data_IF_275764375558
#
_entry.id   IF_275764375558
#
_cell.length_a   1.000
_cell.length_b   1.000
_cell.length_c   1.000
_cell.angle_alpha   90.00
_cell.angle_beta   90.00
_cell.angle_gamma   90.00
#
_symmetry.space_group_name_H-M   'P 1'
#
loop_
_entity.id
_entity.type
_entity.pdbx_description
1 polymer ?
#
# COMPACT_ATOMS: atom_id res chain seq x y z
N UNK A 1 -10.01 -21.59 19.51
CA UNK A 1 -9.00 -22.15 18.42
C UNK A 1 -9.54 -22.71 17.08
N UNK A 2 -8.68 -22.14 16.01
CA UNK A 2 -9.02 -22.82 14.86
C UNK A 2 -8.05 -24.03 14.49
N UNK A 3 -8.91 -24.64 13.48
CA UNK A 3 -9.01 -26.05 13.39
C UNK A 3 -7.52 -26.19 12.39
N UNK A 4 -6.59 -27.17 12.66
CA UNK A 4 -5.20 -27.22 11.70
C UNK A 4 -5.17 -26.88 10.46
N UNK A 5 -6.57 -26.92 9.54
CA UNK A 5 -6.02 -26.69 8.38
C UNK A 5 -6.49 -25.17 8.29
N UNK A 6 -7.39 -24.34 8.78
CA UNK A 6 -7.59 -22.64 8.61
C UNK A 6 -5.79 -22.59 9.95
N UNK A 7 -5.62 -22.83 10.45
CA UNK A 7 -4.07 -22.53 11.02
C UNK A 7 -2.84 -22.57 9.75
N UNK A 8 -3.00 -23.83 9.00
CA UNK A 8 -1.51 -23.99 8.02
C UNK A 8 -1.76 -23.03 6.84
N UNK A 9 -3.25 -22.87 6.43
CA UNK A 9 -3.83 -21.49 5.27
C UNK A 9 -3.26 -20.53 5.79
N UNK A 10 -3.17 -20.21 7.23
CA UNK A 10 -2.91 -18.58 7.91
C UNK A 10 -1.56 -18.74 7.83
N UNK A 11 -1.12 -19.37 7.89
CA UNK A 11 0.50 -19.24 8.48
C UNK A 11 1.01 -19.87 6.91
N UNK A 12 0.45 -19.84 6.19
CA UNK A 12 1.16 -20.32 4.44
C UNK A 12 1.32 -18.65 4.05
N UNK A 13 -0.22 -18.20 4.12
CA UNK A 13 -0.58 -17.05 3.53
C UNK A 13 0.86 -16.24 4.15
N UNK A 14 0.64 -15.81 5.35
CA UNK A 14 1.53 -14.78 6.22
C UNK A 14 2.87 -14.74 5.86
N UNK A 15 3.21 -16.10 5.86
CA UNK A 15 4.68 -16.68 5.59
C UNK A 15 5.21 -15.97 4.07
N UNK A 16 4.56 -16.10 2.86
CA UNK A 16 4.94 -16.08 1.89
C UNK A 16 4.47 -14.37 1.49
N UNK A 17 4.16 -13.81 2.26
CA UNK A 17 3.93 -12.35 2.11
C UNK A 17 4.68 -11.39 2.50
N UNK A 18 4.72 -11.87 4.17
CA UNK A 18 6.28 -11.25 5.06
C UNK A 18 7.67 -11.82 4.81
N UNK A 19 7.62 -12.75 3.77
CA UNK A 19 9.11 -13.26 3.25
C UNK A 19 9.89 -13.12 2.06
N UNK A 20 10.47 -13.71 1.69
CA UNK A 20 11.61 -12.86 0.51
C UNK A 20 10.77 -12.76 -1.01
N UNK A 21 9.67 -13.60 -1.16
CA UNK A 21 8.77 -12.93 -1.83
C UNK A 21 7.59 -11.93 -2.04
N UNK A 22 7.56 -11.59 -0.54
CA UNK A 22 6.68 -10.19 -0.28
C UNK A 22 7.64 -8.97 0.16
N UNK A 23 7.30 -8.91 1.60
CA UNK A 23 7.46 -7.70 2.54
C UNK A 23 9.17 -7.45 2.65
N UNK A 24 9.79 -8.82 2.70
CA UNK A 24 11.14 -8.85 2.68
C UNK A 24 12.01 -8.74 1.31
N UNK A 25 11.67 -8.77 0.11
CA UNK A 25 11.62 -9.07 -1.33
C UNK A 25 11.26 -7.22 -1.70
N UNK A 26 10.21 -6.61 -0.85
CA UNK A 26 10.34 -5.51 -1.38
C UNK A 26 11.60 -4.53 -0.74
N UNK A 27 11.51 -4.78 0.51
CA UNK A 27 12.17 -3.97 1.48
C UNK A 27 14.12 -4.59 0.66
N UNK A 28 14.35 -5.08 -0.01
CA UNK A 28 15.66 -5.68 -1.06
C UNK A 28 15.19 -4.76 -1.49
N UNK A 29 14.42 -4.51 -2.45
CA UNK A 29 14.48 -3.41 -3.90
C UNK A 29 14.53 -2.51 -3.25
N UNK A 30 13.99 -1.76 -2.19
CA UNK A 30 14.23 -0.56 -1.46
C UNK A 30 15.39 0.06 -1.00
N UNK A 31 15.90 -0.88 -0.81
CA UNK A 31 17.41 -0.91 -0.24
C UNK A 31 18.76 -0.54 -1.60
N UNK A 32 18.11 -1.32 -2.71
CA UNK A 32 19.06 -1.67 -3.86
C UNK A 32 18.32 0.01 -4.93
N UNK A 33 17.36 0.24 -4.18
CA UNK A 33 16.96 2.12 -4.70
C UNK A 33 17.62 3.01 -4.24
N UNK A 34 17.65 2.76 -2.92
CA UNK A 34 18.98 3.77 -2.33
C UNK A 34 19.61 4.71 -3.25
N UNK A 35 19.30 5.84 -3.54
CA UNK A 35 20.75 6.45 -4.25
C UNK A 35 20.36 6.38 -5.88
N UNK A 36 19.52 5.61 -6.35
CA UNK A 36 19.20 5.56 -7.66
C UNK A 36 17.94 6.33 -8.21
N UNK A 37 18.82 7.38 -9.21
CA UNK A 37 17.75 8.47 -9.67
C UNK A 37 17.01 7.99 -10.72
N UNK A 38 17.44 6.78 -11.29
CA UNK A 38 16.94 6.26 -12.43
C UNK A 38 15.50 5.15 -12.24
N UNK A 39 15.13 4.83 -10.93
CA UNK A 39 14.07 4.12 -10.60
C UNK A 39 12.45 4.58 -11.56
N UNK A 40 12.08 3.45 -12.55
CA UNK A 40 10.75 3.85 -12.83
C UNK A 40 9.97 3.85 -12.30
N UNK A 41 8.72 3.98 -12.67
CA UNK A 41 7.20 4.19 -12.29
C UNK A 41 6.75 2.36 -12.04
N UNK A 42 6.75 1.77 -12.43
CA UNK A 42 7.10 0.23 -12.42
C UNK A 42 7.85 -0.67 -11.36
N UNK A 43 9.18 0.21 -11.54
CA UNK A 43 9.76 -0.54 -10.32
C UNK A 43 9.83 0.23 -9.15
N UNK A 44 8.86 1.20 -8.87
CA UNK A 44 8.45 1.71 -7.29
C UNK A 44 6.88 0.99 -6.93
N UNK A 45 5.98 0.90 -8.11
CA UNK A 45 4.78 0.06 -7.59
C UNK A 45 5.57 -1.14 -7.47
N UNK A 46 6.56 -2.22 -8.09
CA UNK A 46 6.59 -3.27 -7.73
C UNK A 46 7.26 -3.30 -6.40
N UNK A 47 8.04 -2.45 -6.38
CA UNK A 47 8.56 -2.10 -4.19
C UNK A 47 7.98 -1.98 -3.49
N UNK A 48 6.37 -1.22 -4.03
CA UNK A 48 5.53 -1.05 -2.46
C UNK A 48 4.71 -2.12 -2.68
N UNK A 49 4.18 -2.21 -3.32
CA UNK A 49 3.50 -3.70 -3.55
C UNK A 49 4.33 -4.55 -2.66
N UNK A 50 5.08 -5.04 -2.81
CA UNK A 50 5.90 -6.20 -2.12
C UNK A 50 6.36 -5.42 -0.64
N UNK A 51 6.87 -4.41 -0.83
CA UNK A 51 7.27 -3.76 0.83
C UNK A 51 6.09 -3.28 1.90
N UNK A 52 5.04 -2.76 1.37
CA UNK A 52 4.01 -2.24 1.75
C UNK A 52 2.49 -3.07 1.70
N UNK A 53 2.04 -3.43 0.43
CA UNK A 53 1.09 -4.27 -0.25
C UNK A 53 0.88 -5.29 0.48
N UNK A 54 1.86 -6.22 0.25
CA UNK A 54 2.04 -7.63 0.95
C UNK A 54 1.14 -7.96 2.07
N UNK A 55 2.05 -6.71 3.09
CA UNK A 55 1.51 -7.00 4.75
C UNK A 55 -0.37 -6.84 4.73
N UNK A 56 -0.61 -5.52 4.14
CA UNK A 56 -1.54 -5.08 4.10
C UNK A 56 -2.72 -6.34 3.54
N UNK A 57 -2.70 -6.32 2.34
CA UNK A 57 -3.35 -7.82 1.65
C UNK A 57 -3.32 -8.93 2.71
N UNK A 58 -2.38 -9.31 3.16
CA UNK A 58 -2.41 -10.48 3.99
C UNK A 58 -3.22 -10.49 5.14
N UNK A 59 -3.00 -8.86 5.73
CA UNK A 59 -3.95 -8.99 6.81
C UNK A 59 -5.36 -8.88 6.58
N UNK A 60 -5.78 -8.44 5.57
CA UNK A 60 -6.96 -8.61 5.34
C UNK A 60 -7.67 -10.12 4.91
N UNK A 61 -6.29 -10.87 3.90
CA UNK A 61 -6.84 -12.58 3.83
C UNK A 61 -6.82 -13.01 4.82
N UNK A 62 -6.71 -12.85 6.13
CA UNK A 62 -6.37 -13.37 7.20
C UNK A 62 -7.62 -13.55 8.43
N UNK A 63 -8.20 -12.47 7.69
CA UNK A 63 -9.23 -11.89 8.56
C UNK A 63 -10.25 -12.89 8.33
N UNK A 64 -10.73 -13.26 6.55
CA UNK A 64 -11.00 -13.83 5.74
C UNK A 64 -11.12 -15.50 6.25
N UNK A 65 -10.00 -16.00 6.43
CA UNK A 65 -9.75 -17.48 6.52
C UNK A 65 -9.69 -17.36 7.61
N UNK A 66 -9.64 -16.24 8.90
CA UNK A 66 -10.10 -16.82 10.47
C UNK A 66 -11.52 -16.65 10.40
N UNK A 67 -12.34 -16.36 9.73
CA UNK A 67 -13.83 -16.19 9.51
C UNK A 67 -14.52 -17.77 8.49
N UNK A 68 -13.58 -18.38 8.39
CA UNK A 68 -14.24 -19.84 7.40
C UNK A 68 -14.49 -18.84 5.91
N UNK A 69 -14.35 -17.77 5.46
CA UNK A 69 -14.98 -17.30 4.35
C UNK A 69 -14.02 -18.11 2.93
N UNK A 70 -15.11 -17.87 2.19
CA UNK A 70 -14.62 -18.17 0.31
C UNK A 70 -13.65 -17.87 -0.09
N UNK A 71 -12.88 -18.75 -0.90
CA UNK A 71 -11.68 -18.17 -1.54
C UNK A 71 -11.96 -17.07 -2.73
N UNK A 72 -13.21 -16.89 -3.10
CA UNK A 72 -13.64 -15.71 -3.62
C UNK A 72 -13.31 -14.55 -2.77
N UNK A 73 -14.12 -14.41 -1.56
CA UNK A 73 -13.97 -13.24 -0.57
C UNK A 73 -12.24 -12.94 0.23
N UNK A 74 -11.56 -14.30 -0.10
CA UNK A 74 -10.31 -14.21 0.32
C UNK A 74 -9.56 -13.38 -0.79
N UNK A 75 -9.39 -13.80 -1.75
CA UNK A 75 -8.96 -13.06 -3.48
C UNK A 75 -9.70 -11.21 -3.71
N UNK A 76 -10.51 -10.97 -3.32
CA UNK A 76 -11.60 -10.18 -2.65
C UNK A 76 -10.63 -8.94 -1.87
N UNK A 77 -10.22 -9.42 -1.01
CA UNK A 77 -10.00 -8.88 0.43
C UNK A 77 -8.43 -8.45 0.33
N UNK A 78 -7.96 -9.34 -0.52
CA UNK A 78 -6.70 -9.33 -0.93
C UNK A 78 -6.17 -8.29 -1.86
N UNK A 79 -7.05 -7.98 -3.03
CA UNK A 79 -7.43 -7.31 -4.04
C UNK A 79 -7.66 -5.69 -2.74
N UNK A 80 -7.93 -5.65 -2.26
CA UNK A 80 -8.68 -4.08 -1.39
C UNK A 80 -7.15 -3.97 -0.70
N UNK A 81 -6.62 -4.55 -0.02
CA UNK A 81 -5.55 -4.45 0.78
C UNK A 81 -4.12 -4.01 -0.36
N UNK A 82 -4.12 -4.97 -1.54
CA UNK A 82 -3.27 -4.27 -2.42
C UNK A 82 -3.06 -3.10 -2.95
N UNK A 83 -4.64 -2.71 -3.02
CA UNK A 83 -4.89 -1.45 -3.87
C UNK A 83 -4.39 -0.01 -3.11
N UNK A 84 -5.18 -0.48 -1.52
CA UNK A 84 -5.61 0.63 -0.50
C UNK A 84 -4.00 0.72 -0.24
N UNK A 85 -2.93 -0.41 0.02
CA UNK A 85 -1.34 -0.28 0.22
C UNK A 85 -1.01 0.57 -1.01
N UNK A 86 -1.17 0.54 -1.92
CA UNK A 86 -0.22 1.37 -3.52
C UNK A 86 -0.92 3.09 -2.84
N UNK A 87 -1.81 2.95 -2.68
CA UNK A 87 -2.41 4.31 -2.46
C UNK A 87 -2.30 4.96 -1.35
N UNK A 88 -1.81 4.27 -0.20
CA UNK A 88 -1.36 4.80 0.71
C UNK A 88 0.07 5.26 0.83
N UNK A 89 1.06 4.35 -0.28
CA UNK A 89 2.36 4.62 -0.57
C UNK A 89 2.49 6.41 -1.38
N UNK A 90 1.20 6.09 -2.28
CA UNK A 90 1.58 7.19 -3.30
C UNK A 90 0.98 8.36 -2.58
N UNK A 91 0.08 8.60 -1.57
CA UNK A 91 -0.65 9.72 -0.98
C UNK A 91 0.77 9.98 0.38
N UNK A 92 1.46 8.91 0.70
CA UNK A 92 2.74 9.37 1.78
C UNK A 92 3.65 10.11 0.98
N UNK A 93 3.89 9.55 -0.25
CA UNK A 93 5.00 10.57 -1.23
C UNK A 93 4.31 12.06 -1.33
N UNK A 94 2.87 12.40 -1.43
CA UNK A 94 2.35 13.53 -2.08
C UNK A 94 2.64 14.47 -0.66
N UNK A 95 2.26 13.79 0.90
CA UNK A 95 2.45 14.69 2.17
C UNK A 95 3.51 14.78 2.67
N UNK A 96 4.70 14.36 1.78
CA UNK A 96 6.19 14.23 2.39
C UNK A 96 6.37 15.68 1.51
N UNK A 97 6.21 16.02 0.15
CA UNK A 97 6.19 17.08 -0.52
C UNK A 97 5.61 18.50 0.23
N UNK A 98 4.45 17.84 0.17
CA UNK A 98 3.58 19.25 0.38
C UNK A 98 3.76 19.69 1.64
N UNK A 99 4.29 18.68 3.36
CA UNK A 99 4.60 19.19 4.48
C UNK A 99 5.85 19.86 4.72
N UNK A 100 6.62 19.41 3.81
CA UNK A 100 7.91 20.09 3.54
C UNK A 100 7.63 21.81 3.00
N UNK A 101 6.84 21.71 1.87
CA UNK A 101 6.83 23.19 0.97
C UNK A 101 6.28 23.95 2.36
N UNK A 102 4.88 23.34 3.26
CA UNK A 102 4.21 24.05 4.15
C UNK A 102 5.59 24.77 5.09
N UNK A 103 6.25 23.45 5.45
CA UNK A 103 7.32 23.98 6.64
C UNK A 103 8.81 24.68 5.57
N UNK A 104 8.88 24.56 4.70
CA UNK A 104 10.04 25.67 3.86
C UNK A 104 9.23 27.21 3.45
N UNK A 105 8.00 27.27 3.61
CA UNK A 105 7.60 29.17 3.82
C UNK A 105 8.48 29.54 5.39
N UNK A 106 9.12 28.76 5.75
CA UNK A 106 9.83 29.17 7.47
C UNK A 106 10.94 28.51 6.92
N UNK A 107 11.48 27.86 6.21
CA UNK A 107 13.25 27.43 6.07
C UNK A 107 13.61 27.48 4.56
N UNK A 108 14.38 28.43 4.00
CA UNK A 108 14.94 28.01 3.01
C UNK A 108 16.53 27.08 2.97
N UNK A 109 16.54 25.61 3.11
CA UNK A 109 18.21 25.12 2.78
C UNK A 109 18.60 24.11 3.40
N UNK A 110 17.75 23.40 3.68
CA UNK A 110 18.47 21.53 3.92
C UNK A 110 17.91 20.65 3.03
N UNK A 111 17.07 20.76 2.30
CA UNK A 111 16.95 19.45 1.50
C UNK A 111 17.27 18.85 -0.11
N UNK A 112 18.35 19.44 -0.38
CA UNK A 112 19.46 18.93 -1.53
C UNK A 112 19.95 17.10 -1.31
N UNK A 113 19.70 16.56 -0.38
CA UNK A 113 20.27 15.37 0.07
C UNK A 113 19.16 13.90 -0.19
N UNK A 114 17.94 13.84 -0.46
CA UNK A 114 17.48 12.15 -1.02
C UNK A 114 17.33 12.48 -2.35
N UNK A 115 18.16 11.97 -3.11
CA UNK A 115 18.54 11.46 -4.65
C UNK A 115 17.35 10.36 -4.51
N UNK A 116 16.06 10.26 -4.15
CA UNK A 116 14.99 8.93 -4.03
C UNK A 116 14.45 9.37 -4.91
N UNK A 117 13.93 8.85 -6.31
CA UNK A 117 13.17 8.84 -7.28
C UNK A 117 11.91 8.38 -6.28
N UNK A 118 10.28 9.48 -6.86
CA UNK A 118 9.43 8.81 -5.80
C UNK A 118 8.24 9.26 -6.72
N UNK A 119 6.96 8.65 -6.42
CA UNK A 119 5.70 8.90 -7.44
C UNK A 119 5.60 9.98 -7.94
N UNK A 120 5.69 11.24 -6.69
CA UNK A 120 6.05 12.61 -7.25
C UNK A 120 6.80 13.28 -8.40
N UNK A 121 7.61 12.94 -8.15
CA UNK A 121 9.09 12.55 -8.32
C UNK A 121 9.16 12.23 -10.15
N UNK A 122 8.35 11.52 -10.65
CA UNK A 122 8.05 10.86 -11.94
C UNK A 122 6.82 10.95 -12.69
N UNK A 123 5.69 11.72 -11.42
CA UNK A 123 4.64 11.46 -11.82
C UNK A 123 4.05 13.05 -11.84
N UNK A 124 4.47 13.99 -10.77
CA UNK A 124 3.86 15.19 -10.24
C UNK A 124 2.97 14.83 -9.64
N UNK A 125 2.42 16.33 -8.54
CA UNK A 125 1.20 16.09 -7.57
C UNK A 125 0.27 15.78 -8.01
N UNK A 126 -0.37 16.61 -9.28
CA UNK A 126 -2.15 16.05 -9.60
C UNK A 126 -2.04 14.43 -10.19
N UNK A 127 -1.15 14.01 -10.88
CA UNK A 127 -0.95 12.67 -11.32
C UNK A 127 -1.45 11.63 -10.11
N UNK A 128 -0.29 11.82 -8.90
CA UNK A 128 -0.61 11.29 -7.75
C UNK A 128 -1.99 11.49 -6.98
N UNK A 129 -2.31 12.56 -6.58
CA UNK A 129 -3.85 12.77 -6.77
C UNK A 129 -4.96 11.97 -7.23
N UNK A 130 -4.68 12.02 -8.72
CA UNK A 130 -5.44 11.01 -9.78
C UNK A 130 -5.55 9.75 -9.51
N UNK A 131 -4.73 8.89 -9.12
CA UNK A 131 -3.88 7.72 -9.38
C UNK A 131 -4.15 7.05 -7.66
N UNK A 132 -4.29 8.14 -6.61
CA UNK A 132 -4.72 7.78 -5.43
C UNK A 132 -6.14 7.78 -5.42
N UNK A 133 -7.19 8.29 -5.86
CA UNK A 133 -8.03 8.39 -6.08
C UNK A 133 -8.55 7.22 -6.99
N UNK A 134 -8.09 6.98 -8.16
CA UNK A 134 -8.36 5.70 -8.85
C UNK A 134 -8.35 4.25 -7.67
N UNK A 135 -7.16 4.49 -7.30
CA UNK A 135 -6.76 3.33 -6.88
C UNK A 135 -7.91 2.91 -5.20
N UNK A 136 -8.20 4.05 -4.51
CA UNK A 136 -9.29 3.74 -3.76
C UNK A 136 -10.59 3.25 -4.32
N UNK A 137 -11.10 4.17 -5.49
CA UNK A 137 -12.30 3.55 -6.32
C UNK A 137 -11.83 1.89 -6.22
N UNK A 138 -11.00 1.76 -6.88
CA UNK A 138 -10.46 0.24 -7.11
C UNK A 138 -10.50 -0.73 -5.88
N UNK A 139 -9.92 -0.25 -4.56
CA UNK A 139 -10.47 -1.11 -3.44
C UNK A 139 -11.86 -0.54 -2.86
N UNK A 140 -12.70 0.04 -2.76
CA UNK A 140 -13.60 0.05 -2.28
C UNK A 140 -14.84 -0.40 -3.44
N UNK A 141 -14.41 -1.33 -4.52
CA UNK A 141 -15.32 -1.66 -5.80
C UNK A 141 -14.63 -3.08 -5.10
N UNK A 142 -13.73 -3.67 -4.37
CA UNK A 142 -13.51 -4.82 -4.23
C UNK A 142 -14.18 -5.39 -3.17
N UNK A 143 -14.58 -4.38 -2.17
CA UNK A 143 -15.37 -5.00 -1.07
C UNK A 143 -16.53 -4.59 -1.28
N UNK A 144 -17.39 -4.94 -2.03
CA UNK A 144 -18.71 -4.46 -2.68
C UNK A 144 -19.59 -6.21 -2.34
N UNK A 145 -18.55 -7.21 -2.47
CA UNK A 145 -18.63 -8.67 -2.62
C UNK A 145 -18.96 -8.66 -0.59
N UNK A 146 -18.97 -8.57 0.08
CA UNK A 146 -18.91 -8.18 1.71
C UNK A 146 -20.43 -7.39 1.58
N UNK A 147 -21.08 -8.22 2.79
CA UNK A 147 -22.27 -7.14 3.05
C UNK A 147 -22.50 -6.28 3.86
N UNK A 148 -21.20 -6.40 5.12
CA UNK A 148 -21.09 -5.18 6.41
C UNK A 148 -19.73 -4.63 5.75
N UNK A 149 -19.73 -3.54 5.21
CA UNK A 149 -18.61 -3.27 4.13
C UNK A 149 -18.22 -1.71 4.75
N UNK A 150 -18.97 -1.08 5.34
CA UNK A 150 -19.14 0.67 5.25
C UNK A 150 -18.13 0.92 6.24
N UNK A 151 -17.85 0.30 7.61
CA UNK A 151 -16.36 0.71 8.38
C UNK A 151 -15.36 0.42 7.78
N UNK A 152 -15.18 -0.30 6.85
CA UNK A 152 -13.88 -0.40 6.44
C UNK A 152 -13.52 0.29 5.17
N UNK A 153 -14.89 0.69 4.13
CA UNK A 153 -14.44 1.71 3.50
C UNK A 153 -14.57 3.13 3.86
N UNK A 154 -15.28 3.23 5.45
CA UNK A 154 -14.93 5.04 5.57
C UNK A 154 -13.49 5.02 6.14
N UNK A 155 -12.47 3.90 6.83
CA UNK A 155 -11.31 4.28 6.89
C UNK A 155 -10.46 3.93 5.84
N UNK A 156 -10.92 3.69 4.76
CA UNK A 156 -10.05 3.51 3.33
C UNK A 156 -9.99 4.77 2.70
N UNK A 157 -11.25 5.33 2.73
CA UNK A 157 -11.49 6.70 2.57
C UNK A 157 -10.94 7.98 3.26
N UNK A 158 -10.64 7.58 4.70
CA UNK A 158 -9.94 8.32 5.50
C UNK A 158 -8.30 8.49 5.24
N UNK A 159 -7.84 7.23 5.12
CA UNK A 159 -6.35 6.88 4.67
C UNK A 159 -5.90 8.01 3.28
N UNK A 160 -6.62 8.11 2.11
CA UNK A 160 -6.89 8.35 1.10
C UNK A 160 -6.79 10.12 1.19
N UNK A 161 -7.78 10.63 2.11
CA UNK A 161 -8.19 11.81 2.62
C UNK A 161 -7.18 12.40 3.51
N UNK A 162 -6.60 11.78 4.21
CA UNK A 162 -5.39 12.60 5.29
C UNK A 162 -4.81 13.63 4.51
N UNK A 163 -4.28 14.56 5.39
CA UNK A 163 -3.75 15.33 5.15
C UNK A 163 -1.92 15.71 6.46
N UNK A 164 -2.31 14.57 6.50
CA UNK A 164 -1.21 14.70 8.06
C UNK A 164 -0.53 12.45 8.32
#
# INVERSE_FOLDING_TARGET
LYDAETAVKAISELSVHAGARGMIGGQIIDIGNENNPNATFDNLKLMDSLKTGCLISVACALGCIAAGASQDLIDSAKTFGEKLGLAFQIKDDILDVTSTLEKLGKMTGSDKENNKSTYVTLLGIEKCEELVKQLTDEALNALDVFPENEAIKEYANYLADREY
#
